data_IF_910998635817
#
_entry.id   IF_910998635817
#
_cell.length_a   1.000
_cell.length_b   1.000
_cell.length_c   1.000
_cell.angle_alpha   90.00
_cell.angle_beta   90.00
_cell.angle_gamma   90.00
#
_symmetry.space_group_name_H-M   'P 1'
#
loop_
_entity.id
_entity.type
_entity.pdbx_description
1 polymer ?
#
# COMPACT_ATOMS: atom_id res chain seq x y z
N UNK A 1 -0.61 -15.40 6.62
CA UNK A 1 0.48 -14.12 6.00
C UNK A 1 -0.90 -13.76 4.41
N UNK A 2 -0.55 -14.58 4.11
CA UNK A 2 -1.34 -14.67 2.23
C UNK A 2 -2.59 -13.63 2.35
N UNK A 3 -3.84 -15.01 3.37
CA UNK A 3 -4.94 -13.96 3.49
C UNK A 3 -4.53 -12.69 4.12
N UNK A 4 -3.94 -12.18 4.99
CA UNK A 4 -3.88 -11.13 5.62
C UNK A 4 -3.35 -9.72 4.27
N UNK A 5 -2.57 -10.21 3.04
CA UNK A 5 -1.87 -9.18 2.28
C UNK A 5 -2.82 -9.11 0.95
N UNK A 6 -3.74 -10.57 0.85
CA UNK A 6 -5.02 -10.33 0.17
C UNK A 6 -6.02 -9.31 0.33
N UNK A 7 -6.14 -9.50 1.82
CA UNK A 7 -6.62 -8.58 2.43
C UNK A 7 -6.85 -7.84 2.46
N UNK A 8 -5.23 -7.19 2.61
CA UNK A 8 -5.34 -5.35 2.89
C UNK A 8 -5.10 -4.56 1.21
N UNK A 9 -4.60 -5.54 0.48
CA UNK A 9 -4.96 -4.77 -0.79
C UNK A 9 -6.31 -4.60 -1.36
N UNK A 10 -7.43 -5.65 -1.00
CA UNK A 10 -8.40 -4.95 -1.05
C UNK A 10 -9.54 -4.01 -0.40
N UNK A 11 -8.90 -4.05 1.04
CA UNK A 11 -9.23 -2.93 2.07
C UNK A 11 -8.85 -1.51 1.96
N UNK A 12 -7.71 -1.67 0.44
CA UNK A 12 -7.13 -0.08 0.39
C UNK A 12 -7.43 0.40 -0.90
N UNK A 13 -8.41 -0.90 -2.08
CA UNK A 13 -9.45 -0.12 -2.94
C UNK A 13 -10.53 0.77 -2.57
N UNK A 14 -10.61 1.78 -1.93
CA UNK A 14 -11.58 2.42 -1.39
C UNK A 14 -11.75 3.30 -2.13
N UNK A 15 -10.73 3.94 -3.27
CA UNK A 15 -10.84 5.62 -3.93
C UNK A 15 -10.18 5.43 -5.04
N UNK A 16 -10.89 5.49 -5.89
CA UNK A 16 -10.18 6.01 -7.55
C UNK A 16 -8.62 5.65 -7.54
N UNK A 17 -7.90 4.30 -8.56
CA UNK A 17 -6.93 4.58 -8.66
C UNK A 17 -5.52 4.20 -7.41
N UNK A 18 -6.28 4.07 -6.47
CA UNK A 18 -5.28 3.78 -4.88
C UNK A 18 -4.66 2.32 -4.74
N UNK A 19 -5.47 1.22 -5.03
CA UNK A 19 -4.68 0.19 -4.87
C UNK A 19 -3.95 -0.46 -6.44
N UNK A 20 -4.72 0.36 -7.82
CA UNK A 20 -4.39 0.01 -8.97
C UNK A 20 -2.60 0.79 -8.77
N UNK A 21 -2.47 2.11 -8.44
CA UNK A 21 -1.36 2.71 -8.22
C UNK A 21 0.05 2.22 -7.31
N UNK A 22 -0.44 1.78 -5.98
CA UNK A 22 0.40 0.89 -5.09
C UNK A 22 0.90 -0.35 -5.25
N UNK A 23 -0.15 -0.76 -6.49
CA UNK A 23 0.08 -2.60 -6.86
C UNK A 23 0.94 -2.03 -8.05
N UNK A 24 1.01 -1.13 -8.67
CA UNK A 24 1.60 -1.05 -9.86
C UNK A 24 3.26 -0.56 -9.38
N UNK A 25 3.26 -0.04 -8.53
CA UNK A 25 4.61 0.73 -7.78
C UNK A 25 5.46 -0.64 -7.23
N UNK A 26 4.67 -1.54 -6.39
CA UNK A 26 4.70 -2.96 -6.29
C UNK A 26 5.53 -3.72 -6.80
N UNK A 27 4.93 -4.10 -8.54
CA UNK A 27 4.79 -4.46 -9.43
C UNK A 27 6.12 -4.17 -10.05
N UNK A 28 6.57 -2.69 -10.34
CA UNK A 28 8.08 -2.41 -11.28
C UNK A 28 9.26 -2.95 -9.93
N UNK A 29 8.89 -2.42 -8.94
CA UNK A 29 9.92 -2.91 -7.78
C UNK A 29 10.16 -4.38 -7.89
N UNK A 30 9.41 -4.58 -7.73
CA UNK A 30 9.69 -6.53 -7.68
C UNK A 30 10.67 -7.23 -8.82
N UNK A 31 9.41 -6.24 -10.67
CA UNK A 31 10.58 -6.70 -11.85
C UNK A 31 11.50 -6.24 -11.39
N UNK A 32 12.15 -5.17 -11.52
CA UNK A 32 13.15 -5.03 -11.56
C UNK A 32 14.27 -5.41 -10.19
N UNK A 33 13.86 -5.79 -8.79
CA UNK A 33 14.75 -6.24 -8.31
C UNK A 33 14.81 -8.32 -8.74
N UNK A 34 13.97 -8.53 -9.73
CA UNK A 34 14.20 -9.80 -9.97
C UNK A 34 14.80 -10.09 -11.23
N UNK A 35 14.87 -9.34 -11.90
CA UNK A 35 16.12 -9.00 -12.94
C UNK A 35 16.98 -8.89 -12.60
N UNK A 36 17.50 -8.38 -11.02
CA UNK A 36 18.64 -8.03 -10.86
C UNK A 36 19.24 -9.52 -9.70
N UNK A 37 18.39 -10.35 -9.83
CA UNK A 37 18.38 -11.64 -8.85
C UNK A 37 18.52 -12.69 -10.10
N UNK A 38 18.51 -12.14 -11.27
CA UNK A 38 18.50 -12.92 -12.68
C UNK A 38 16.89 -14.37 -12.39
N UNK A 39 16.25 -14.01 -12.03
CA UNK A 39 14.47 -14.46 -11.49
C UNK A 39 13.99 -13.98 -12.78
N UNK A 40 14.07 -14.20 -13.91
CA UNK A 40 13.54 -13.62 -15.54
C UNK A 40 12.06 -14.34 -14.94
N UNK A 41 11.63 -15.35 -15.07
CA UNK A 41 10.22 -15.91 -15.03
C UNK A 41 9.12 -14.52 -14.18
N UNK A 42 9.70 -14.66 -12.85
CA UNK A 42 9.54 -13.57 -11.74
C UNK A 42 9.10 -12.71 -12.39
N UNK A 43 10.46 -11.78 -12.51
CA UNK A 43 10.11 -10.49 -13.57
C UNK A 43 9.16 -10.44 -14.41
N UNK A 44 9.07 -11.43 -15.39
CA UNK A 44 7.94 -11.81 -16.03
C UNK A 44 6.68 -11.39 -15.57
N UNK A 45 6.51 -11.95 -14.48
CA UNK A 45 5.37 -12.21 -14.36
C UNK A 45 5.03 -10.76 -13.66
N UNK A 46 5.61 -9.78 -12.71
CA UNK A 46 5.69 -8.81 -12.16
C UNK A 46 5.12 -7.75 -13.16
N UNK A 47 6.25 -7.61 -14.58
CA UNK A 47 5.91 -6.55 -15.25
C UNK A 47 4.73 -7.39 -16.01
N UNK A 48 3.73 -8.31 -16.43
CA UNK A 48 2.92 -8.68 -17.42
C UNK A 48 1.92 -8.51 -16.43
N UNK A 49 2.15 -8.22 -14.85
CA UNK A 49 0.94 -7.92 -14.05
C UNK A 49 0.95 -6.17 -14.33
N UNK A 50 2.13 -5.50 -14.07
CA UNK A 50 2.32 -4.10 -14.15
C UNK A 50 1.82 -3.50 -14.83
N UNK A 51 1.78 -4.04 -16.33
CA UNK A 51 1.87 -4.00 -18.09
C UNK A 51 -0.44 -4.20 -17.96
N UNK A 52 -1.17 -4.68 -17.51
CA UNK A 52 -2.28 -4.84 -16.95
C UNK A 52 -2.37 -3.74 -15.95
N UNK A 53 -2.25 -3.43 -14.67
CA UNK A 53 -2.65 -2.38 -13.85
C UNK A 53 -2.25 -0.92 -14.71
N UNK A 54 -1.07 -0.91 -15.33
CA UNK A 54 -0.89 0.68 -16.15
C UNK A 54 -2.01 1.23 -16.85
N UNK A 55 -3.22 0.70 -17.93
CA UNK A 55 -4.06 0.63 -18.71
C UNK A 55 -5.29 1.01 -17.33
N UNK A 56 -5.70 -0.45 -16.69
CA UNK A 56 -6.51 -0.16 -15.60
C UNK A 56 -6.81 1.10 -14.63
N UNK A 57 -5.46 1.57 -14.12
CA UNK A 57 -5.04 2.71 -13.43
C UNK A 57 -5.70 3.96 -14.41
N UNK A 58 -5.10 4.42 -15.63
CA UNK A 58 -5.78 5.57 -16.36
C UNK A 58 -6.99 5.44 -16.32
N UNK A 59 -8.17 4.32 -16.83
CA UNK A 59 -9.08 4.06 -17.01
C UNK A 59 -9.95 4.14 -15.87
N UNK A 60 -9.35 4.22 -14.67
CA UNK A 60 -10.51 3.93 -13.38
C UNK A 60 -10.18 5.41 -12.98
N UNK A 61 -9.12 5.98 -12.96
CA UNK A 61 -8.62 7.69 -12.51
C UNK A 61 -9.28 8.60 -13.48
N UNK A 62 -9.21 8.44 -15.29
CA UNK A 62 -9.32 9.22 -15.95
C UNK A 62 -10.78 8.93 -16.92
N UNK A 63 -11.02 7.74 -16.53
CA UNK A 63 -12.45 6.99 -17.49
C UNK A 63 -13.46 8.36 -16.68
N UNK A 64 -14.45 8.47 -18.37
CA UNK A 64 -15.81 9.08 -17.89
C UNK A 64 -16.71 8.13 -17.80
N UNK A 65 -17.23 8.04 -16.73
CA UNK A 65 -18.46 7.27 -16.03
C UNK A 65 -19.65 7.60 -17.34
N UNK A 66 -20.45 9.07 -17.52
CA UNK A 66 -21.04 9.15 -18.69
C UNK A 66 -20.46 8.23 -20.07
N UNK A 67 -19.89 8.38 -20.87
CA UNK A 67 -19.33 7.65 -21.81
C UNK A 67 -19.15 6.24 -21.13
N UNK A 68 -19.13 5.50 -20.09
CA UNK A 68 -18.98 4.19 -20.33
C UNK A 68 -17.37 3.61 -20.19
N UNK A 69 -16.83 4.81 -19.95
CA UNK A 69 -15.43 3.91 -20.06
C UNK A 69 -14.24 4.21 -18.82
N UNK A 70 -15.42 4.10 -17.66
CA UNK A 70 -14.73 4.15 -16.37
C UNK A 70 -14.89 2.86 -15.79
N UNK A 71 -13.67 2.37 -15.48
CA UNK A 71 -13.93 1.13 -15.11
C UNK A 71 -13.27 1.11 -13.42
N UNK A 72 -13.65 -0.45 -12.71
CA UNK A 72 -13.51 -0.38 -11.13
C UNK A 72 -12.88 -1.55 -11.09
N UNK A 73 -11.87 -1.79 -10.03
CA UNK A 73 -11.15 -3.09 -10.05
C UNK A 73 -12.00 -4.26 -8.76
N UNK A 74 -13.17 -3.73 -8.52
CA UNK A 74 -14.14 -4.86 -7.60
C UNK A 74 -13.02 -6.00 -6.82
N UNK A 75 -13.44 -7.02 -6.31
CA UNK A 75 -12.99 -7.56 -5.29
C UNK A 75 -12.45 -8.50 -5.95
N UNK A 76 -12.98 -9.51 -6.86
CA UNK A 76 -12.40 -9.84 -7.69
C UNK A 76 -10.43 -9.55 -8.45
N UNK A 77 -10.76 -8.69 -8.74
CA UNK A 77 -9.72 -7.23 -9.10
C UNK A 77 -8.51 -7.68 -8.08
N UNK A 78 -8.93 -6.65 -7.24
CA UNK A 78 -8.33 -6.79 -5.69
C UNK A 78 -7.75 -8.16 -4.99
N UNK A 79 -8.46 -9.00 -4.77
CA UNK A 79 -8.23 -9.94 -4.65
C UNK A 79 -6.78 -10.79 -5.37
N UNK A 80 -7.07 -10.62 -6.54
CA UNK A 80 -6.24 -11.56 -7.95
C UNK A 80 -4.42 -10.45 -7.82
N UNK A 81 -4.78 -9.20 -7.85
CA UNK A 81 -3.46 -8.80 -7.58
C UNK A 81 -2.48 -8.60 -6.30
N UNK A 82 -3.69 -8.78 -4.89
CA UNK A 82 -3.21 -9.15 -3.82
C UNK A 82 -2.66 -10.18 -3.78
N UNK A 83 -2.72 -11.58 -4.23
CA UNK A 83 -2.56 -12.87 -4.80
C UNK A 83 -1.05 -12.54 -5.50
N UNK A 84 -1.02 -12.01 -6.41
CA UNK A 84 -0.02 -11.96 -7.25
C UNK A 84 1.17 -11.33 -6.68
N UNK A 85 0.96 -10.42 -5.84
CA UNK A 85 1.90 -9.91 -4.89
C UNK A 85 2.33 -10.10 -4.00
N UNK A 86 1.72 -11.17 -3.39
CA UNK A 86 1.89 -12.11 -1.92
C UNK A 86 2.88 -13.29 -2.80
N UNK A 87 2.62 -13.53 -3.50
CA UNK A 87 3.34 -14.49 -4.81
C UNK A 87 4.51 -14.01 -4.63
N UNK A 88 4.85 -13.00 -5.38
CA UNK A 88 6.10 -12.01 -5.73
C UNK A 88 6.96 -11.96 -4.38
N UNK A 89 6.29 -10.87 -3.48
CA UNK A 89 6.69 -10.93 -1.86
C UNK A 89 7.55 -12.34 -1.45
N UNK A 90 6.38 -13.17 -1.74
CA UNK A 90 6.88 -14.35 -0.38
C UNK A 90 8.03 -14.97 -1.47
N UNK A 91 8.20 -15.36 -2.92
CA UNK A 91 9.45 -15.24 -3.97
C UNK A 91 10.69 -14.40 -3.65
N UNK A 92 10.73 -13.39 -3.43
CA UNK A 92 11.81 -12.38 -2.64
C UNK A 92 12.67 -12.42 -1.84
N UNK A 93 11.55 -12.79 -1.07
CA UNK A 93 12.11 -12.97 0.19
C UNK A 93 12.80 -14.44 0.47
N UNK A 94 12.89 -15.21 -0.15
CA UNK A 94 13.37 -16.21 -0.59
C UNK A 94 14.76 -16.68 -2.15
N UNK A 95 14.79 -15.12 -2.34
CA UNK A 95 16.23 -14.89 -3.17
C UNK A 95 17.19 -14.50 -2.13
N UNK A 96 17.91 -15.60 -1.81
CA UNK A 96 19.17 -15.73 -1.01
C UNK A 96 20.09 -14.58 -1.56
N UNK A 97 21.27 -14.23 -0.62
CA UNK A 97 22.07 -12.90 -0.59
C UNK A 97 23.37 -13.79 -1.06
N UNK A 98 23.33 -14.94 -1.70
CA UNK A 98 24.45 -15.45 -2.66
C UNK A 98 25.54 -14.78 -3.30
N UNK A 99 24.74 -14.31 -4.34
CA UNK A 99 25.47 -13.43 -4.85
C UNK A 99 25.77 -11.92 -4.23
N UNK A 100 27.35 -11.32 -3.64
CA UNK A 100 28.25 -10.62 -3.20
C UNK A 100 27.88 -9.38 -3.92
N UNK A 101 26.57 -9.26 -5.23
CA UNK A 101 26.49 -7.76 -5.86
C UNK A 101 25.28 -7.16 -5.26
N UNK A 102 24.65 -7.55 -4.21
CA UNK A 102 23.39 -7.02 -4.18
C UNK A 102 23.54 -7.03 -2.52
N UNK A 103 23.68 -5.64 -2.21
CA UNK A 103 23.68 -5.20 -1.14
C UNK A 103 22.33 -4.93 0.00
N UNK A 104 21.45 -4.82 -0.67
CA UNK A 104 20.05 -4.96 -0.44
C UNK A 104 19.54 -5.51 -0.01
N UNK A 105 18.97 -5.93 1.59
CA UNK A 105 18.46 -7.36 1.76
C UNK A 105 17.03 -6.84 1.09
N UNK A 106 17.00 -8.84 0.54
CA UNK A 106 15.76 -8.59 0.08
C UNK A 106 14.02 -8.62 0.72
N UNK A 107 14.24 -9.04 2.04
CA UNK A 107 13.12 -8.79 2.38
C UNK A 107 12.77 -7.84 2.87
N UNK A 108 13.73 -6.50 2.91
CA UNK A 108 13.37 -4.97 3.14
C UNK A 108 12.25 -4.88 1.43
N UNK A 109 12.81 -5.17 0.11
CA UNK A 109 12.54 -4.90 -1.16
C UNK A 109 10.78 -5.75 -0.98
N UNK A 110 11.00 -7.07 -0.22
CA UNK A 110 9.51 -7.62 -0.46
C UNK A 110 8.44 -6.83 0.31
N UNK A 111 8.60 -6.24 1.86
CA UNK A 111 7.84 -5.95 2.71
C UNK A 111 7.65 -4.71 2.31
N UNK A 112 8.91 -4.03 1.84
CA UNK A 112 8.12 -1.87 1.76
C UNK A 112 7.35 -1.49 0.90
N UNK A 113 6.77 -2.24 -0.33
CA UNK A 113 5.69 -2.19 -1.21
C UNK A 113 4.68 -2.05 -0.43
N UNK A 114 4.19 -3.29 0.60
CA UNK A 114 3.27 -3.85 0.70
C UNK A 114 3.06 -3.30 2.30
N UNK A 115 4.07 -2.02 2.98
CA UNK A 115 3.66 -1.82 4.04
C UNK A 115 2.55 -0.96 4.87
N UNK A 116 2.42 -0.14 3.85
CA UNK A 116 0.95 1.27 4.02
C UNK A 116 0.19 -0.25 3.72
N UNK A 117 -0.46 -0.72 3.23
CA UNK A 117 -1.76 -1.54 2.98
C UNK A 117 -1.53 -2.74 4.60
N UNK A 118 -0.62 -3.00 4.67
CA UNK A 118 -0.93 -4.05 5.48
C UNK A 118 -0.90 -3.26 6.97
N UNK A 119 0.25 -1.98 7.26
CA UNK A 119 -0.27 -1.17 8.57
C UNK A 119 -1.25 -0.57 8.80
N UNK A 120 -2.24 -0.28 7.81
CA UNK A 120 -3.48 0.60 7.82
C UNK A 120 -4.44 -0.46 8.13
N UNK A 121 -4.81 -1.83 7.70
CA UNK A 121 -5.01 -2.92 8.20
C UNK A 121 -5.03 -3.23 9.62
N UNK A 122 -3.77 -3.38 10.02
CA UNK A 122 -3.35 -3.64 11.17
C UNK A 122 -3.99 -2.43 12.45
N UNK A 123 -3.87 -1.18 11.81
CA UNK A 123 -4.05 0.04 12.77
C UNK A 123 -5.89 -0.34 12.63
N UNK A 124 -6.23 -0.54 11.80
CA UNK A 124 -8.34 -0.08 11.68
C UNK A 124 -8.19 -1.60 12.71
N UNK A 125 -7.69 -2.66 12.78
CA UNK A 125 -8.42 -3.63 13.68
C UNK A 125 -8.13 -3.50 15.29
N UNK A 126 -6.37 -2.70 15.38
CA UNK A 126 -6.19 -2.53 16.87
C UNK A 126 -7.06 -1.58 17.23
N UNK A 127 -7.84 -0.67 16.38
CA UNK A 127 -8.65 0.28 17.25
C UNK A 127 -10.26 -0.16 17.04
N UNK A 128 -10.47 -1.46 16.26
CA UNK A 128 -11.50 -1.49 16.88
C UNK A 128 -11.99 -2.41 17.85
N UNK A 129 -10.43 -3.45 18.30
CA UNK A 129 -10.30 -3.92 19.56
C UNK A 129 -10.69 -3.05 20.66
N UNK A 130 -9.99 -2.20 20.56
CA UNK A 130 -9.75 -1.01 21.65
C UNK A 130 -11.22 -0.50 22.00
N UNK A 131 -11.91 -0.66 21.38
CA UNK A 131 -13.29 0.14 21.35
C UNK A 131 -14.45 -1.06 21.26
N UNK A 132 -14.23 -2.46 21.81
CA UNK A 132 -14.52 -3.07 22.04
C UNK A 132 -15.88 -3.82 21.01
N UNK A 133 -15.30 -3.21 19.29
CA UNK A 133 -15.98 -3.55 18.09
C UNK A 133 -15.37 -5.03 17.73
N UNK A 134 -16.45 -5.17 16.58
CA UNK A 134 -15.97 -6.73 16.08
C UNK A 134 -15.21 -6.25 15.33
N UNK A 135 -13.70 -6.30 14.98
CA UNK A 135 -12.59 -6.34 14.03
C UNK A 135 -12.48 -6.77 12.34
N UNK A 136 -13.69 -7.58 12.24
CA UNK A 136 -13.67 -8.33 11.01
C UNK A 136 -14.90 -7.84 10.42
N UNK A 137 -15.54 -6.81 10.87
CA UNK A 137 -16.66 -5.88 10.26
C UNK A 137 -16.31 -4.82 9.14
N UNK A 138 -17.03 -4.06 8.58
CA UNK A 138 -16.31 -3.36 7.18
C UNK A 138 -16.19 -1.83 8.34
N UNK A 139 -15.05 -1.15 8.24
CA UNK A 139 -14.76 0.32 8.63
C UNK A 139 -14.48 1.18 7.70
N UNK A 140 -15.29 2.25 8.15
CA UNK A 140 -14.42 3.94 7.49
C UNK A 140 -13.53 4.49 7.98
N UNK A 141 -12.63 3.95 8.38
CA UNK A 141 -11.10 4.60 8.98
C UNK A 141 -9.80 4.03 8.64
N UNK A 142 -10.30 3.88 7.61
CA UNK A 142 -9.26 3.68 6.23
C UNK A 142 -8.22 4.94 6.36
N UNK A 143 -6.84 4.96 5.59
CA UNK A 143 -6.13 5.83 5.45
C UNK A 143 -7.11 6.86 4.76
N UNK A 144 -7.22 6.52 3.20
CA UNK A 144 -8.30 7.30 2.59
C UNK A 144 -8.98 8.00 3.29
N UNK A 145 -9.82 7.36 4.26
CA UNK A 145 -11.12 7.81 4.84
C UNK A 145 -10.84 9.06 5.22
N UNK A 146 -9.84 8.53 6.26
CA UNK A 146 -9.32 10.10 7.37
C UNK A 146 -8.98 11.30 6.06
N UNK A 147 -8.09 11.34 4.89
CA UNK A 147 -8.08 12.24 4.05
C UNK A 147 -9.04 13.14 3.77
N UNK A 148 -9.89 12.22 2.85
CA UNK A 148 -11.24 12.00 2.96
C UNK A 148 -11.57 13.79 3.57
N UNK A 149 -11.72 12.75 4.99
CA UNK A 149 -12.22 13.50 6.87
C UNK A 149 -11.59 14.71 6.51
N UNK A 150 -10.55 14.98 6.55
CA UNK A 150 -10.03 16.44 6.46
C UNK A 150 -10.22 17.50 5.21
N UNK A 151 -10.90 16.96 4.62
CA UNK A 151 -11.38 17.56 3.14
C UNK A 151 -10.65 18.04 2.06
N UNK A 152 -10.21 16.76 2.19
CA UNK A 152 -9.59 16.31 0.59
C UNK A 152 -10.24 15.78 -0.81
N UNK A 153 -9.81 16.07 -2.03
CA UNK A 153 -10.49 15.30 -2.99
C UNK A 153 -9.82 14.09 -3.02
N UNK A 154 -10.88 13.29 -3.63
CA UNK A 154 -10.00 11.53 -3.74
C UNK A 154 -8.94 11.73 -4.31
N UNK A 155 -8.91 12.21 -5.51
CA UNK A 155 -7.32 12.13 -6.06
C UNK A 155 -6.42 13.03 -5.15
N UNK A 156 -6.65 13.87 -4.83
CA UNK A 156 -5.40 14.93 -4.12
C UNK A 156 -4.69 13.87 -2.94
N UNK A 157 -6.07 12.48 -2.31
CA UNK A 157 -6.08 11.69 -1.10
C UNK A 157 -5.15 10.40 -1.81
N UNK A 158 -5.78 10.14 -2.90
CA UNK A 158 -4.57 9.17 -3.78
C UNK A 158 -3.10 9.34 -3.87
N UNK A 159 -2.76 10.20 -4.44
CA UNK A 159 -1.58 10.90 -4.61
C UNK A 159 -0.77 11.13 -3.73
N UNK A 160 -1.36 11.82 -2.64
CA UNK A 160 -0.38 11.54 -1.31
C UNK A 160 -0.24 10.43 -0.66
N UNK A 161 -1.22 9.26 -0.72
CA UNK A 161 -0.79 7.96 -0.09
C UNK A 161 0.12 7.36 -1.40
N UNK A 162 0.34 7.41 -2.47
CA UNK A 162 0.98 6.96 -3.35
C UNK A 162 2.34 7.26 -3.21
N UNK A 163 2.71 8.69 -3.03
CA UNK A 163 3.49 9.23 -2.61
C UNK A 163 4.27 8.99 -1.45
N UNK A 164 3.41 8.51 -0.39
CA UNK A 164 4.24 8.33 0.84
C UNK A 164 4.82 7.21 0.61
N UNK A 165 3.84 6.12 0.18
CA UNK A 165 4.36 4.89 0.21
C UNK A 165 5.62 4.58 -0.98
N UNK A 166 5.97 5.97 -1.78
CA UNK A 166 7.20 5.51 -2.71
C UNK A 166 8.29 6.10 -2.00
N UNK A 167 8.31 7.09 -1.09
CA UNK A 167 8.69 7.67 -0.28
C UNK A 167 9.53 6.65 1.07
N UNK A 168 8.44 5.93 1.22
CA UNK A 168 8.55 4.71 2.37
C UNK A 168 9.63 3.69 1.61
N UNK A 169 9.22 3.26 0.27
CA UNK A 169 10.39 1.91 -0.36
C UNK A 169 11.60 2.83 -0.41
N UNK A 170 12.24 4.05 -0.83
CA UNK A 170 13.05 4.75 -1.30
C UNK A 170 13.69 4.71 -0.31
N UNK A 171 12.88 4.86 1.09
CA UNK A 171 13.61 5.63 2.15
C UNK A 171 14.35 3.85 3.02
N UNK A 172 13.46 3.30 2.85
CA UNK A 172 13.82 1.97 3.48
C UNK A 172 15.00 0.95 2.33
N UNK A 173 14.89 1.28 1.33
CA UNK A 173 15.92 0.57 0.26
C UNK A 173 17.22 1.43 0.94
N UNK A 174 17.19 2.88 1.02
CA UNK A 174 18.75 3.79 1.66
C UNK A 174 18.51 3.07 3.22
N UNK A 175 18.02 2.78 3.92
CA UNK A 175 18.13 2.15 5.62
C UNK A 175 18.92 0.82 5.36
N UNK A 176 17.98 0.04 4.68
CA UNK A 176 19.02 -1.94 4.12
C UNK A 176 20.35 -1.59 3.69
N UNK A 177 21.17 -0.61 3.59
CA UNK A 177 22.26 -0.20 3.79
C UNK A 177 22.91 -0.31 4.92
N UNK A 178 21.94 0.57 6.04
CA UNK A 178 22.94 0.54 7.14
C UNK A 178 22.44 -0.08 8.19
N UNK A 179 21.38 -0.85 8.13
CA UNK A 179 20.49 -1.23 9.18
C UNK A 179 20.14 -2.12 8.67
N UNK A 180 19.78 -3.75 10.40
CA UNK A 180 18.92 -4.62 9.76
C UNK A 180 17.71 -4.28 9.65
N UNK A 181 17.10 -5.45 9.22
CA UNK A 181 15.58 -5.18 8.53
C UNK A 181 14.40 -4.86 9.85
N UNK A 182 14.84 -5.59 10.96
CA UNK A 182 14.29 -4.85 12.34
C UNK A 182 14.16 -4.02 12.84
N UNK A 183 15.06 -3.31 12.83
CA UNK A 183 15.20 -1.62 12.88
C UNK A 183 14.55 -0.90 11.87
N UNK A 184 14.37 -1.18 10.66
CA UNK A 184 13.43 -0.58 9.64
C UNK A 184 12.52 -0.94 9.87
N UNK A 185 11.74 -1.87 10.28
CA UNK A 185 10.19 -2.18 10.58
C UNK A 185 9.87 -1.49 11.43
N UNK A 186 11.14 -1.40 12.76
CA UNK A 186 10.70 -0.87 13.99
C UNK A 186 10.56 1.00 13.74
N UNK A 187 11.35 1.30 12.80
CA UNK A 187 10.98 2.91 12.46
C UNK A 187 10.27 3.14 11.75
N UNK A 188 9.45 1.87 10.56
CA UNK A 188 8.24 2.17 10.04
C UNK A 188 7.28 2.22 10.70
N UNK A 189 7.02 1.61 11.76
CA UNK A 189 6.02 1.54 12.39
C UNK A 189 6.00 2.62 13.65
N UNK A 190 7.08 2.85 13.67
CA UNK A 190 6.81 4.48 14.80
C UNK A 190 6.49 5.58 13.67
N UNK A 191 7.31 5.73 12.63
CA UNK A 191 6.59 6.84 11.34
C UNK A 191 5.27 7.10 11.44
N UNK A 192 4.79 5.75 11.38
CA UNK A 192 3.57 5.51 10.77
C UNK A 192 2.74 5.76 11.64
N UNK A 193 2.81 5.35 12.95
CA UNK A 193 2.24 5.76 14.08
C UNK A 193 1.75 6.82 14.46
N UNK A 194 3.49 7.60 14.52
CA UNK A 194 2.65 9.10 14.96
C UNK A 194 2.04 9.92 14.03
N UNK A 195 2.74 9.67 12.68
CA UNK A 195 1.88 10.05 11.13
C UNK A 195 0.15 9.94 11.53
N UNK A 196 -0.22 8.94 11.96
CA UNK A 196 -1.87 8.34 12.13
C UNK A 196 -2.29 9.11 13.45
N UNK A 197 -1.57 9.72 14.84
CA UNK A 197 -1.96 9.93 15.93
C UNK A 197 -2.28 11.72 15.04
N UNK A 198 -1.22 12.18 14.51
CA UNK A 198 -0.92 13.59 14.19
C UNK A 198 -2.22 13.80 13.59
N UNK A 199 -2.23 13.05 12.04
CA UNK A 199 -4.20 13.26 11.78
C UNK A 199 -4.98 13.18 11.98
N UNK A 200 -5.39 11.97 13.13
CA UNK A 200 -6.40 11.82 13.72
C UNK A 200 -6.60 12.99 14.80
N UNK A 201 -5.50 13.52 15.66
CA UNK A 201 -5.80 14.86 16.21
C UNK A 201 -6.36 16.28 15.50
N UNK A 202 -6.01 16.32 14.13
CA UNK A 202 -6.37 17.32 13.20
C UNK A 202 -7.93 17.21 12.84
N UNK A 203 -8.42 15.76 12.43
CA UNK A 203 -9.42 15.82 12.44
C UNK A 203 -10.64 15.48 13.33
N UNK A 204 -10.31 15.69 14.61
CA UNK A 204 -10.90 16.05 15.81
C UNK A 204 -10.81 17.18 15.61
N UNK A 205 -9.96 18.21 15.71
CA UNK A 205 -9.87 19.95 16.08
C UNK A 205 -10.87 20.24 14.72
N UNK A 206 -10.39 20.19 13.32
CA UNK A 206 -11.48 20.43 12.50
C UNK A 206 -13.17 20.30 12.64
N UNK A 207 -13.53 19.04 13.09
CA UNK A 207 -14.97 18.64 13.53
C UNK A 207 -14.85 19.57 14.86
N UNK A 208 -14.74 20.02 15.85
CA UNK A 208 -14.99 20.80 16.81
C UNK A 208 -15.25 22.14 16.16
N UNK A 209 -13.67 22.62 15.14
CA UNK A 209 -14.58 23.82 14.89
C UNK A 209 -15.96 23.84 14.06
N UNK A 210 -16.01 23.16 13.46
CA UNK A 210 -17.34 22.92 12.72
C UNK A 210 -18.55 23.14 13.44
N UNK A 211 -18.85 22.11 14.77
CA UNK A 211 -19.58 22.45 15.65
C UNK A 211 -19.72 23.56 16.28
N UNK A 212 -18.62 24.49 16.08
CA UNK A 212 -18.77 26.03 17.25
C UNK A 212 -18.87 26.64 16.38
N UNK A 213 -19.27 26.78 15.00
CA UNK A 213 -19.56 27.44 13.62
C UNK A 213 -20.99 27.34 13.47
N UNK A 214 -21.92 26.45 13.94
CA UNK A 214 -23.15 25.93 13.90
C UNK A 214 -24.05 26.61 15.12
#
# INVERSE_FOLDING_TARGET
FVVFIINAINLIDGIDGLASGLCSIACLLYGLTFLMFHQYIYAMLAFATLGVLVPFFYYNVFGNAEHGKKIFMGDTGSLTVGMMLCLLSLKLTMCGTDDNTVHINPMVLAFSPLLIPCCDVVRVYLHRVRNGKNPFLPDKNHIHHKLLAVGMQQRSAMIIVISVSTVFILFNILLSLYLNVNWIVLVDILIWTFTNIRLTKRIGQLQSRQATNK
#
